data_IF_206031730509
#
_entry.id   IF_206031730509
#
_cell.length_a   1.000
_cell.length_b   1.000
_cell.length_c   1.000
_cell.angle_alpha   90.00
_cell.angle_beta   90.00
_cell.angle_gamma   90.00
#
_symmetry.space_group_name_H-M   'P 1'
#
loop_
_entity.id
_entity.type
_entity.pdbx_description
1 polymer ?
#
# COMPACT_ATOMS: atom_id res chain seq x y z
N UNK A 1 0.43 -15.96 4.43
CA UNK A 1 -0.08 -15.25 3.74
C UNK A 1 1.00 -13.96 3.13
N UNK A 2 0.70 -13.60 1.70
CA UNK A 2 1.10 -12.33 1.37
C UNK A 2 1.60 -10.90 2.01
N UNK A 3 2.62 -10.53 2.43
CA UNK A 3 3.16 -9.21 3.00
C UNK A 3 4.08 -7.93 2.23
N UNK A 4 3.56 -6.64 2.76
CA UNK A 4 4.24 -6.03 2.09
C UNK A 4 4.91 -5.23 2.85
N UNK A 5 6.62 -5.48 2.67
CA UNK A 5 7.52 -4.47 3.13
C UNK A 5 8.01 -2.95 3.21
N UNK A 6 7.84 -2.24 3.96
CA UNK A 6 8.09 -0.65 3.96
C UNK A 6 9.53 -0.32 4.29
N UNK A 7 10.29 0.17 4.00
CA UNK A 7 11.09 0.38 4.45
C UNK A 7 11.54 2.23 4.89
N UNK A 8 12.17 2.23 5.95
CA UNK A 8 12.30 3.82 6.02
C UNK A 8 13.55 4.21 5.29
N UNK A 9 13.87 5.29 5.01
CA UNK A 9 14.74 5.83 3.69
C UNK A 9 14.87 7.43 4.18
N UNK A 10 14.74 7.88 5.79
CA UNK A 10 15.21 9.11 6.29
C UNK A 10 16.45 8.68 6.86
N UNK A 11 17.12 9.52 6.27
CA UNK A 11 18.69 9.48 6.69
C UNK A 11 18.60 9.43 8.52
N UNK A 12 19.40 8.35 8.94
CA UNK A 12 19.53 7.81 10.22
C UNK A 12 18.51 6.69 10.64
N UNK A 13 17.47 6.59 9.71
CA UNK A 13 16.66 5.79 10.50
C UNK A 13 16.40 4.72 9.27
N UNK A 14 17.28 4.07 8.33
CA UNK A 14 17.42 3.20 7.02
C UNK A 14 17.47 2.10 7.74
N UNK A 15 17.34 1.48 9.14
CA UNK A 15 17.08 0.16 9.56
C UNK A 15 15.87 -0.49 9.82
N UNK A 16 14.75 1.02 9.82
CA UNK A 16 13.46 1.29 10.23
C UNK A 16 12.41 0.18 9.07
N UNK A 17 11.81 -0.73 9.45
CA UNK A 17 10.61 -1.59 8.42
C UNK A 17 9.90 -1.80 8.81
N UNK A 18 8.34 -1.73 8.06
CA UNK A 18 7.21 -2.48 8.79
C UNK A 18 6.83 -3.43 7.99
N UNK A 19 6.55 -4.83 7.94
CA UNK A 19 5.75 -5.39 7.14
C UNK A 19 4.27 -5.88 7.49
N UNK A 20 3.65 -5.53 6.68
CA UNK A 20 1.59 -5.42 6.62
C UNK A 20 1.34 -6.35 5.93
N UNK A 21 0.00 -6.73 6.50
CA UNK A 21 -0.44 -7.89 5.75
C UNK A 21 -0.83 -7.22 4.20
N UNK A 22 -0.41 -8.25 3.46
CA UNK A 22 -1.13 -7.94 2.07
C UNK A 22 -2.63 -7.94 1.75
N UNK A 23 -3.45 -8.54 2.95
CA UNK A 23 -5.10 -8.68 2.95
C UNK A 23 -5.46 -7.27 3.17
N UNK A 24 -6.02 -6.73 2.38
CA UNK A 24 -6.39 -5.08 2.35
C UNK A 24 -8.18 -4.79 1.91
N UNK A 25 -8.70 -4.81 2.69
CA UNK A 25 -10.36 -4.62 1.75
C UNK A 25 -10.96 -2.83 1.69
N UNK A 26 -11.61 -3.34 0.90
CA UNK A 26 -12.05 -1.60 0.95
C UNK A 26 -12.96 -1.18 1.63
N UNK A 27 -13.28 -1.75 2.94
CA UNK A 27 -14.05 -1.22 4.24
C UNK A 27 -12.97 -0.89 5.10
N UNK A 28 -11.50 -1.37 4.90
CA UNK A 28 -10.45 -0.90 6.16
C UNK A 28 -10.02 0.35 5.63
N UNK A 29 -10.40 0.68 4.33
CA UNK A 29 -9.82 1.78 3.57
C UNK A 29 -10.58 3.09 3.84
N UNK A 30 -11.59 3.04 4.12
CA UNK A 30 -13.01 3.71 4.01
C UNK A 30 -13.00 3.69 5.71
N UNK A 31 -12.48 3.20 6.70
CA UNK A 31 -12.05 3.39 8.02
C UNK A 31 -10.91 4.09 8.30
N UNK A 32 -9.74 3.78 7.40
CA UNK A 32 -8.67 4.82 7.17
C UNK A 32 -8.47 6.06 7.28
N UNK A 33 -9.74 6.26 5.82
CA UNK A 33 -10.33 7.58 5.81
C UNK A 33 -11.04 7.99 6.19
N UNK A 34 -11.55 8.31 6.96
CA UNK A 34 -12.48 8.21 8.12
C UNK A 34 -12.15 8.40 9.61
N UNK A 35 -11.04 7.98 9.45
CA UNK A 35 -9.97 8.22 11.11
C UNK A 35 -10.00 9.49 11.31
N UNK A 36 -10.37 9.88 12.23
CA UNK A 36 -9.93 11.82 12.32
C UNK A 36 -8.93 11.53 13.73
N UNK A 37 -8.58 10.75 14.42
CA UNK A 37 -7.95 10.76 15.51
C UNK A 37 -6.18 9.81 15.51
N UNK A 38 -5.15 10.14 15.89
CA UNK A 38 -4.31 9.68 15.54
C UNK A 38 -4.25 8.12 16.55
N UNK A 39 -5.00 8.17 17.54
CA UNK A 39 -5.21 6.76 18.05
C UNK A 39 -5.87 5.56 17.66
N UNK A 40 -6.64 6.25 16.82
CA UNK A 40 -7.14 5.51 15.80
C UNK A 40 -6.52 4.70 14.37
N UNK A 41 -6.10 6.26 13.76
CA UNK A 41 -4.98 5.18 12.99
C UNK A 41 -3.97 4.32 13.32
N UNK A 42 -3.33 4.63 14.33
CA UNK A 42 -2.44 3.62 15.13
C UNK A 42 -2.68 2.31 15.53
N UNK A 43 -3.92 1.99 15.92
CA UNK A 43 -4.86 1.00 15.85
C UNK A 43 -4.62 0.16 14.75
N UNK A 44 -5.00 1.17 13.51
CA UNK A 44 -5.35 0.44 12.53
C UNK A 44 -4.26 -0.18 11.65
N UNK A 45 -2.66 0.93 12.04
CA UNK A 45 -1.24 0.30 11.67
C UNK A 45 -0.91 -1.10 12.79
N UNK A 46 -1.28 -1.06 13.91
CA UNK A 46 -0.84 -2.23 14.84
C UNK A 46 -1.45 -3.76 14.34
N UNK A 47 -2.77 -3.08 13.91
CA UNK A 47 -4.09 -4.31 13.96
C UNK A 47 -3.21 -5.09 12.55
N UNK A 48 -2.41 -4.53 11.45
CA UNK A 48 -2.10 -4.60 9.67
C UNK A 48 -0.93 -5.11 10.02
N UNK A 49 -0.03 -4.57 10.79
CA UNK A 49 1.73 -5.01 11.05
C UNK A 49 1.67 -6.69 11.35
N UNK A 50 2.29 -7.12 10.51
CA UNK A 50 2.96 -8.75 10.95
C UNK A 50 4.20 -8.79 11.71
N UNK A 51 5.26 -8.04 11.02
CA UNK A 51 5.99 -7.63 11.46
C UNK A 51 6.51 -7.03 11.67
N UNK A 52 7.67 -5.93 12.26
CA UNK A 52 7.94 -4.39 12.57
C UNK A 52 9.59 -4.56 13.31
N UNK A 53 10.62 -4.27 12.38
CA UNK A 53 11.67 -3.51 13.70
C UNK A 53 11.76 -1.87 13.25
N UNK A 54 11.29 -1.10 14.37
CA UNK A 54 11.49 0.26 14.69
C UNK A 54 12.45 0.50 16.25
N UNK A 55 13.40 1.29 15.87
CA UNK A 55 14.40 1.59 16.26
C UNK A 55 13.79 3.38 16.87
N UNK A 56 13.70 3.51 18.61
CA UNK A 56 12.67 4.67 18.79
C UNK A 56 14.43 5.23 19.02
N UNK A 57 13.97 6.48 19.66
CA UNK A 57 15.38 7.58 19.82
C UNK A 57 15.99 7.73 20.74
N UNK A 58 15.27 7.15 21.74
CA UNK A 58 16.91 6.00 23.03
C UNK A 58 16.77 4.97 22.85
N UNK A 59 16.94 4.12 21.78
CA UNK A 59 17.70 2.60 21.35
C UNK A 59 16.74 1.77 21.60
N UNK A 60 15.22 1.92 22.03
CA UNK A 60 14.57 0.62 22.25
C UNK A 60 13.88 0.15 20.84
N UNK A 61 13.46 -1.26 21.06
CA UNK A 61 13.55 -1.76 19.51
C UNK A 61 12.10 -2.75 19.58
N UNK A 62 11.37 -1.66 18.35
CA UNK A 62 9.70 -2.25 18.57
C UNK A 62 9.86 -3.48 17.45
N UNK A 63 9.20 -4.69 17.94
CA UNK A 63 9.28 -5.68 16.78
C UNK A 63 7.98 -6.57 17.06
N UNK A 64 6.95 -6.61 17.87
CA UNK A 64 5.78 -6.37 18.00
C UNK A 64 5.13 -5.65 17.75
N UNK A 65 3.82 -5.95 17.16
CA UNK A 65 2.80 -4.84 16.44
C UNK A 65 1.98 -4.28 18.35
N UNK A 66 2.07 -5.42 19.19
CA UNK A 66 1.18 -5.20 20.46
C UNK A 66 1.93 -3.88 21.29
N UNK A 67 3.32 -3.88 21.12
CA UNK A 67 4.12 -3.05 21.88
C UNK A 67 3.97 -1.48 21.32
N UNK A 68 3.50 -1.72 19.83
CA UNK A 68 3.09 -0.25 19.52
C UNK A 68 2.24 0.43 19.65
N UNK A 69 1.80 1.21 21.16
CA UNK A 69 1.11 1.90 21.70
C UNK A 69 1.17 3.16 21.69
N UNK A 70 0.46 4.00 21.88
CA UNK A 70 0.26 5.54 22.24
C UNK A 70 1.60 6.52 22.46
N UNK A 71 2.23 5.95 24.01
CA UNK A 71 3.26 5.82 24.50
C UNK A 71 4.26 5.96 23.73
N UNK A 72 4.23 4.24 23.13
CA UNK A 72 5.70 4.02 22.45
C UNK A 72 5.86 5.09 21.23
N UNK A 73 4.71 5.45 20.71
CA UNK A 73 5.04 6.36 19.55
C UNK A 73 5.20 7.69 20.60
N UNK A 74 4.93 7.74 21.22
CA UNK A 74 5.72 9.71 22.12
C UNK A 74 6.77 9.45 22.20
N UNK A 75 7.78 8.29 22.34
CA UNK A 75 8.68 8.38 22.45
C UNK A 75 10.06 8.20 21.27
N UNK A 76 9.02 8.21 20.13
CA UNK A 76 9.88 7.83 18.53
C UNK A 76 10.14 9.47 18.49
N UNK A 77 11.23 9.44 17.23
CA UNK A 77 11.95 10.36 16.48
C UNK A 77 10.52 11.40 16.06
N UNK A 78 9.94 12.51 16.03
CA UNK A 78 8.78 12.69 14.74
C UNK A 78 8.93 12.34 13.33
N UNK A 79 10.14 12.10 12.90
CA UNK A 79 10.41 11.42 11.39
C UNK A 79 9.88 10.28 11.23
N UNK A 80 10.13 9.60 12.57
CA UNK A 80 9.88 8.43 13.09
C UNK A 80 8.36 7.97 12.52
N UNK A 81 7.59 8.57 13.28
CA UNK A 81 6.31 8.83 14.02
C UNK A 81 5.57 8.89 12.45
N UNK A 82 5.93 10.44 11.79
CA UNK A 82 5.52 10.74 10.76
C UNK A 82 5.45 9.86 9.50
N UNK A 83 6.40 9.19 9.56
CA UNK A 83 6.73 8.05 8.37
C UNK A 83 6.27 6.71 8.52
N UNK A 84 6.04 6.27 9.81
CA UNK A 84 5.07 5.11 10.43
C UNK A 84 3.49 5.23 9.83
N UNK A 85 3.27 6.53 10.22
CA UNK A 85 1.84 6.84 9.40
C UNK A 85 2.00 7.00 8.16
N UNK A 86 2.70 7.26 7.58
CA UNK A 86 2.75 7.45 5.72
C UNK A 86 3.11 6.21 5.27
N UNK A 87 3.57 4.86 6.21
CA UNK A 87 3.75 3.36 5.21
C UNK A 87 2.79 2.94 5.26
N UNK A 88 1.65 3.07 6.36
CA UNK A 88 0.20 2.60 6.05
C UNK A 88 -0.24 3.09 4.61
N UNK A 89 0.03 4.50 4.38
CA UNK A 89 -0.74 5.00 3.31
C UNK A 89 -0.26 5.06 2.14
N UNK A 90 1.27 4.48 1.66
CA UNK A 90 2.23 3.65 0.86
C UNK A 90 1.35 2.38 0.94
N UNK A 91 1.29 1.79 1.48
CA UNK A 91 0.71 0.36 1.69
C UNK A 91 -0.62 0.24 0.76
N UNK A 92 -1.70 0.78 1.21
CA UNK A 92 -2.97 1.18 0.48
C UNK A 92 -3.08 1.42 -0.90
N UNK A 93 -2.13 2.86 -1.26
CA UNK A 93 -1.52 3.21 -2.45
C UNK A 93 -1.05 2.04 -3.54
N UNK A 94 -0.12 1.15 -2.87
CA UNK A 94 0.44 0.23 -3.78
C UNK A 94 -0.84 -0.72 -3.77
N UNK A 95 -1.58 -1.55 -3.21
CA UNK A 95 -2.65 -2.19 -3.26
C UNK A 95 -3.43 -1.86 -4.53
N UNK A 96 -3.24 -0.10 -4.43
CA UNK A 96 -4.78 0.15 -5.47
C UNK A 96 -3.73 0.34 -6.80
N UNK A 97 -2.50 0.68 -6.88
CA UNK A 97 -2.07 0.36 -8.13
C UNK A 97 -2.19 -1.20 -8.48
N UNK A 98 -1.71 -2.46 -7.61
CA UNK A 98 -1.84 -3.79 -7.74
C UNK A 98 -3.46 -4.25 -8.72
N UNK A 99 -4.20 -3.30 -8.09
CA UNK A 99 -5.64 -3.81 -8.17
C UNK A 99 -5.84 -3.52 -9.63
N UNK A 100 -5.65 -1.64 -10.21
CA UNK A 100 -5.57 -1.63 -11.52
C UNK A 100 -4.61 -1.94 -12.78
N UNK A 101 -3.54 -1.87 -12.35
CA UNK A 101 -2.82 -2.90 -13.10
C UNK A 101 -3.23 -4.45 -13.63
N UNK A 102 -3.84 -4.72 -12.77
CA UNK A 102 -4.54 -6.27 -13.29
C UNK A 102 -5.76 -6.65 -14.23
N UNK A 103 -6.36 -5.35 -14.22
CA UNK A 103 -7.67 -4.77 -15.02
C UNK A 103 -6.94 -5.20 -16.43
N UNK A 104 -7.73 -5.94 -17.33
CA UNK A 104 -7.32 -6.58 -18.50
C UNK A 104 -8.77 -6.58 -19.59
N UNK A 105 -8.97 -5.80 -20.35
CA UNK A 105 -9.62 -5.52 -21.83
C UNK A 105 -9.91 -7.40 -22.60
N UNK A 106 -11.06 -7.72 -22.01
CA UNK A 106 -11.44 -8.69 -23.12
C UNK A 106 -11.99 -8.21 -24.02
N UNK A 107 -11.98 -8.61 -25.29
CA UNK A 107 -12.26 -8.33 -25.85
C UNK A 107 -12.44 -9.42 -27.29
N UNK A 108 -13.67 -9.81 -27.85
CA UNK A 108 -13.52 -10.95 -28.89
C UNK A 108 -13.44 -10.73 -30.32
N UNK A 109 -12.67 -9.66 -30.46
CA UNK A 109 -12.24 -9.05 -31.95
C UNK A 109 -11.17 -9.26 -32.52
N UNK A 110 -10.94 -11.00 -32.85
CA UNK A 110 -10.11 -11.39 -33.59
C UNK A 110 -10.68 -10.63 -34.97
N UNK A 111 -9.47 -9.55 -35.30
CA UNK A 111 -9.64 -8.92 -36.40
C UNK A 111 -9.62 -9.56 -37.70
N UNK A 112 -10.61 -10.44 -37.97
CA UNK A 112 -10.37 -10.38 -39.73
C UNK A 112 -11.29 -9.05 -40.29
N UNK A 113 -10.37 -8.40 -40.77
CA UNK A 113 -10.39 -7.45 -41.56
C UNK A 113 -11.26 -7.70 -43.02
N UNK A 114 -12.26 -7.66 -43.08
CA UNK A 114 -13.16 -7.53 -44.01
C UNK A 114 -12.52 -6.70 -44.90
N UNK A 115 -11.62 -6.85 -45.87
CA UNK A 115 -11.09 -6.48 -47.44
C UNK A 115 -12.27 -5.69 -47.99
N UNK A 116 -12.10 -4.69 -48.41
CA UNK A 116 -12.97 -4.79 -49.56
C UNK A 116 -12.93 -4.80 -50.39
N UNK A 117 -14.42 -5.52 -51.55
CA UNK A 117 -13.75 -6.02 -52.79
C UNK A 117 -13.67 -4.66 -53.62
N UNK A 118 -12.54 -5.05 -54.46
CA UNK A 118 -12.18 -3.96 -55.43
C UNK A 118 -13.34 -4.10 -56.66
N UNK A 119 -14.01 -2.71 -56.71
CA UNK A 119 -14.84 -2.24 -57.23
C UNK A 119 -14.44 -2.94 -58.89
N UNK A 120 -14.34 -3.14 -59.69
CA UNK A 120 -14.36 -3.69 -60.98
C UNK A 120 -14.79 -2.25 -62.53
N UNK A 121 -14.35 -1.39 -62.51
CA UNK A 121 -14.03 -0.34 -63.29
C UNK A 121 -14.52 -0.81 -64.98
N UNK A 122 -16.10 -1.07 -65.26
CA UNK A 122 -16.33 -1.62 -66.81
C UNK A 122 -16.16 -0.53 -67.84
N UNK A 123 -15.03 -1.14 -68.42
CA UNK A 123 -14.67 -0.70 -70.00
C UNK A 123 -15.86 -0.78 -70.68
N UNK A 124 -16.62 0.22 -71.12
CA UNK A 124 -17.23 0.58 -72.73
C UNK A 124 -17.98 1.62 -72.21
#
# INVERSE_FOLDING_TARGET
>A
MATIRINCSAEGFDDNWVEYSASWTRGETRRLDEAGDEETILAIIAAKIVRCHIVTADGGVIEASDDLTMDAVGEMDETLAAWLVRSLYEMVARKRVLGNVSASVSSATNGKATMPTPTKTAEM
#
